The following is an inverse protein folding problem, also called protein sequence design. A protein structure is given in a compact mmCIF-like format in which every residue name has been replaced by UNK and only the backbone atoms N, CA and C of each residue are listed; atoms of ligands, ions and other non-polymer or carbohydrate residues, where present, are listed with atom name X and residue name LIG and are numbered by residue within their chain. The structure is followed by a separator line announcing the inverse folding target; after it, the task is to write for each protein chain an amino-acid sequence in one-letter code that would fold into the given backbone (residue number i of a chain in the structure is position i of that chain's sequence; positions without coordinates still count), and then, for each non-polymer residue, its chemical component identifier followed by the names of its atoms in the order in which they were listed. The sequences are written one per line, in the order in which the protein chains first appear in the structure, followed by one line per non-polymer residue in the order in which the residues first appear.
data_IF_767293535189
#
_entry.id   IF_767293535189
#
_cell.length_a   1.000
_cell.length_b   1.000
_cell.length_c   1.000
_cell.angle_alpha   90.00
_cell.angle_beta   90.00
_cell.angle_gamma   90.00
#
_symmetry.space_group_name_H-M   'P 1'
#
loop_
_entity.id
_entity.type
_entity.pdbx_description
1 polymer ?
#
# COMPACT_ATOMS: atom_id res chain seq x y z
N UNK A 1 22.33 5.12 -1.90
CA UNK A 1 21.25 3.73 -1.30
C UNK A 1 20.55 2.85 -2.83
N UNK A 2 20.89 1.77 -2.48
CA UNK A 2 20.20 1.03 -3.93
C UNK A 2 18.00 1.44 -3.83
N UNK A 3 17.87 1.25 -4.19
CA UNK A 3 16.30 1.32 -4.06
C UNK A 3 15.79 0.11 -3.74
N UNK A 4 14.68 0.47 -2.87
CA UNK A 4 14.01 -0.89 -2.71
C UNK A 4 13.26 -1.91 -4.09
N UNK A 5 13.00 -3.11 -4.10
CA UNK A 5 12.22 -3.49 -5.04
C UNK A 5 10.62 -3.83 -4.29
N UNK A 6 9.75 -3.58 -5.16
CA UNK A 6 8.09 -3.28 -4.52
C UNK A 6 7.56 -4.62 -5.87
N UNK A 7 6.53 -5.54 -5.13
CA UNK A 7 6.36 -6.57 -6.21
C UNK A 7 4.59 -6.45 -6.16
N UNK A 8 4.00 -6.75 -6.66
CA UNK A 8 2.28 -6.09 -6.84
C UNK A 8 2.30 -7.66 -7.91
N UNK A 9 0.77 -8.02 -7.54
CA UNK A 9 0.31 -9.03 -8.22
C UNK A 9 -1.33 -9.11 -8.29
N UNK A 10 -1.88 -9.31 -9.30
CA UNK A 10 -3.38 -8.99 -9.49
C UNK A 10 -4.02 -10.29 -8.48
N UNK A 11 -5.28 -10.01 -7.75
CA UNK A 11 -6.03 -10.83 -6.57
C UNK A 11 -6.19 -12.02 -7.32
N UNK A 12 -6.30 -12.43 -9.05
CA UNK A 12 -6.38 -13.82 -9.16
C UNK A 12 -5.24 -14.38 -9.41
N UNK A 13 -4.50 -13.94 -9.22
CA UNK A 13 -2.76 -14.32 -9.56
C UNK A 13 -2.22 -15.39 -8.47
N UNK A 14 -2.23 -16.88 -8.50
CA UNK A 14 -1.60 -17.44 -7.48
C UNK A 14 -0.50 -18.08 -8.05
N UNK A 15 0.02 -17.72 -8.38
CA UNK A 15 1.66 -18.37 -9.03
C UNK A 15 2.80 -17.58 -9.15
N UNK A 16 4.38 -17.20 -8.74
CA UNK A 16 5.23 -17.31 -8.74
C UNK A 16 5.34 -16.22 -9.96
N UNK A 17 4.83 -16.32 -11.63
CA UNK A 17 4.73 -15.83 -12.51
C UNK A 17 3.95 -14.36 -12.22
N UNK A 18 3.06 -14.61 -11.80
CA UNK A 18 1.67 -13.25 -11.44
C UNK A 18 2.15 -11.93 -10.84
N UNK A 19 4.06 -12.36 -10.12
CA UNK A 19 4.67 -11.19 -9.44
C UNK A 19 4.58 -10.09 -10.35
N UNK A 20 4.48 -8.99 -10.73
CA UNK A 20 5.15 -7.98 -10.89
C UNK A 20 6.36 -7.20 -10.54
N UNK A 21 7.52 -7.93 -10.77
CA UNK A 21 8.47 -6.76 -10.16
C UNK A 21 8.97 -5.04 -10.64
N UNK A 22 8.84 -4.68 -9.76
CA UNK A 22 9.44 -2.85 -10.01
C UNK A 22 10.88 -2.33 -9.10
N UNK A 23 11.77 -2.19 -9.72
CA UNK A 23 13.21 -1.87 -9.19
C UNK A 23 13.11 -0.50 -9.20
N UNK A 24 14.05 -0.64 -8.34
CA UNK A 24 14.79 1.11 -7.73
C UNK A 24 13.62 1.94 -6.93
N UNK A 25 12.82 1.30 -6.23
CA UNK A 25 11.62 2.37 -5.81
C UNK A 25 11.89 3.07 -4.57
N UNK A 26 11.33 4.17 -3.88
CA UNK A 26 11.00 4.56 -2.77
C UNK A 26 9.66 3.87 -2.35
N UNK A 27 9.64 3.52 -0.91
CA UNK A 27 8.52 3.33 -0.16
C UNK A 27 8.22 3.89 1.20
N UNK A 28 7.03 4.42 1.21
CA UNK A 28 6.98 4.59 2.49
C UNK A 28 5.48 4.09 3.38
N UNK A 29 5.48 3.55 4.85
CA UNK A 29 4.09 3.18 5.08
C UNK A 29 3.80 4.17 6.38
N UNK A 30 2.83 4.01 6.64
CA UNK A 30 1.88 5.08 7.32
C UNK A 30 1.11 3.57 8.14
N UNK A 31 1.51 3.55 9.03
CA UNK A 31 -0.04 2.36 9.89
C UNK A 31 -0.88 3.34 11.25
N UNK A 32 -2.26 3.12 11.12
CA UNK A 32 -2.57 4.00 12.12
C UNK A 32 -3.46 2.83 13.06
N UNK A 33 -4.02 2.92 14.00
CA UNK A 33 -4.48 2.36 15.16
C UNK A 33 -6.01 2.58 14.79
N UNK A 34 -7.24 2.29 14.97
CA UNK A 34 -8.57 2.60 15.49
C UNK A 34 -8.31 3.12 16.75
N UNK A 35 -8.29 4.34 17.87
CA UNK A 35 -8.45 4.36 18.78
C UNK A 35 -9.79 5.23 19.04
N UNK A 36 -11.08 4.70 20.25
CA UNK A 36 -11.78 5.67 20.76
C UNK A 36 -11.59 6.14 21.94
N UNK A 37 -11.63 7.57 22.02
CA UNK A 37 -11.56 8.09 23.44
C UNK A 37 -12.72 8.64 24.00
N UNK A 38 -13.10 8.77 25.48
CA UNK A 38 -14.20 9.26 25.79
C UNK A 38 -13.76 10.00 26.77
N UNK A 39 -13.98 11.07 26.89
CA UNK A 39 -13.61 12.31 27.85
C UNK A 39 -14.82 12.57 28.71
N UNK A 40 -14.43 12.29 30.10
CA UNK A 40 -15.45 11.95 31.67
C UNK A 40 -15.27 13.63 31.76
N UNK A 41 -16.43 13.82 31.51
CA UNK A 41 -16.34 15.65 32.56
C UNK A 41 -16.96 15.62 33.71
N UNK A 42 -15.77 16.08 35.02
CA UNK A 42 -16.56 15.79 36.37
C UNK A 42 -15.07 14.99 37.51
N UNK A 43 -14.46 15.08 36.81
CA UNK A 43 -13.11 14.28 37.53
C UNK A 43 -12.14 13.17 36.94
N UNK A 44 -10.75 13.60 36.59
CA UNK A 44 -10.09 12.65 36.12
C UNK A 44 -9.98 11.66 35.38
N UNK A 45 -9.75 11.71 33.91
CA UNK A 45 -9.10 10.60 33.43
C UNK A 45 -9.74 11.08 31.48
N UNK A 46 -9.19 10.62 30.73
CA UNK A 46 -9.90 10.10 28.73
C UNK A 46 -9.76 9.33 29.45
N UNK A 47 -10.13 8.45 28.81
CA UNK A 47 -10.77 6.47 28.60
C UNK A 47 -10.05 6.69 27.26
N UNK A 48 -8.67 5.89 27.17
CA UNK A 48 -8.29 5.81 25.53
C UNK A 48 -8.67 4.14 25.45
N UNK A 49 -9.39 3.84 24.62
CA UNK A 49 -9.89 2.03 24.14
C UNK A 49 -9.45 1.91 22.79
N UNK A 50 -8.27 1.07 22.03
CA UNK A 50 -7.69 0.84 21.65
C UNK A 50 -8.90 -0.60 20.84
N UNK A 51 -9.31 -0.29 19.33
CA UNK A 51 -10.00 -1.55 18.89
C UNK A 51 -9.46 -2.48 18.38
N UNK A 52 -7.99 -2.22 18.28
CA UNK A 52 -7.91 -3.66 17.65
C UNK A 52 -7.77 -4.03 16.00
N UNK A 53 -8.36 -2.82 15.50
CA UNK A 53 -8.20 -2.56 14.10
C UNK A 53 -7.11 -1.47 13.49
N UNK A 54 -6.45 -2.07 12.62
CA UNK A 54 -5.72 -1.09 11.93
C UNK A 54 -5.42 -0.66 10.93
N UNK A 55 -4.75 0.05 10.44
CA UNK A 55 -4.91 0.44 8.82
C UNK A 55 -3.79 1.14 8.33
N UNK A 56 -3.15 0.49 6.81
CA UNK A 56 -2.05 0.68 6.64
C UNK A 56 -1.98 1.34 5.33
N UNK A 57 -1.22 2.69 5.21
CA UNK A 57 -1.25 3.71 3.87
C UNK A 57 0.35 3.34 3.26
N UNK A 58 0.70 2.64 1.93
CA UNK A 58 2.08 2.71 1.45
C UNK A 58 1.50 3.41 0.34
N UNK A 59 2.76 4.26 0.43
CA UNK A 59 3.68 5.43 -1.14
C UNK A 59 4.17 4.71 -1.56
N UNK A 60 4.05 4.38 -2.74
CA UNK A 60 5.46 3.40 -3.73
C UNK A 60 5.67 4.59 -4.70
N UNK A 61 6.82 5.63 -4.70
CA UNK A 61 7.11 5.85 -5.21
C UNK A 61 8.64 5.93 -6.57
N UNK A 62 8.34 5.88 -7.12
CA UNK A 62 9.80 5.75 -8.38
C UNK A 62 9.22 5.64 -9.96
N UNK A 63 10.47 5.71 -10.78
CA UNK A 63 10.79 5.35 -12.31
C UNK A 63 10.08 3.95 -13.06
N UNK A 64 9.66 4.14 -13.74
CA UNK A 64 9.05 2.90 -14.91
C UNK A 64 8.70 2.92 -16.28
N UNK A 65 8.66 2.32 -17.26
CA UNK A 65 8.81 2.29 -18.15
C UNK A 65 6.99 1.87 -18.56
N UNK A 66 6.69 2.48 -20.12
CA UNK A 66 5.37 2.67 -19.93
C UNK A 66 4.34 1.41 -20.26
N UNK A 67 5.14 0.24 -20.73
CA UNK A 67 4.75 -1.27 -21.16
C UNK A 67 4.45 -1.61 -19.51
N UNK A 68 5.32 -1.36 -18.37
CA UNK A 68 5.19 -1.34 -17.15
C UNK A 68 3.86 -0.59 -16.03
N UNK A 69 3.93 0.05 -16.85
CA UNK A 69 2.62 1.34 -16.73
C UNK A 69 1.39 -0.06 -16.88
N UNK A 70 1.40 -0.06 -18.02
CA UNK A 70 0.56 -0.67 -18.69
C UNK A 70 -0.69 -1.98 -17.80
N UNK A 71 0.32 -2.67 -17.49
CA UNK A 71 0.28 -3.98 -16.74
C UNK A 71 -0.16 -3.32 -15.31
N UNK A 72 0.42 -2.28 -14.42
CA UNK A 72 -0.49 -1.74 -13.27
C UNK A 72 -1.51 -1.30 -13.46
N UNK A 73 -1.53 -0.59 -14.68
CA UNK A 73 -2.91 0.12 -14.87
C UNK A 73 -4.07 -0.64 -15.07
N UNK A 74 -4.11 -2.13 -15.37
CA UNK A 74 -5.00 -3.51 -15.52
C UNK A 74 -5.26 -3.78 -14.00
N UNK A 75 -3.66 -3.73 -13.51
CA UNK A 75 -4.22 -4.45 -11.46
C UNK A 75 -5.39 -3.24 -11.09
N UNK A 76 -4.68 -1.89 -11.19
CA UNK A 76 -5.35 -0.50 -10.89
C UNK A 76 -7.10 -0.47 -10.84
N UNK A 77 -7.52 -1.27 -12.31
CA UNK A 77 -9.10 -1.45 -12.65
C UNK A 77 -9.53 -2.66 -11.99
N UNK A 78 -8.77 -3.60 -11.39
CA UNK A 78 -9.05 -4.63 -11.25
C UNK A 78 -9.53 -4.68 -9.49
N UNK A 79 -8.91 -3.35 -8.87
CA UNK A 79 -9.89 -2.99 -7.57
C UNK A 79 -9.12 -3.44 -6.50
N UNK A 80 -8.32 -4.75 -6.24
CA UNK A 80 -7.84 -5.10 -5.15
C UNK A 80 -6.33 -6.25 -4.98
N UNK A 81 -5.67 -5.68 -5.09
CA UNK A 81 -4.07 -6.25 -6.04
C UNK A 81 -3.88 -7.03 -4.42
N UNK A 82 -2.50 -7.75 -4.39
CA UNK A 82 -1.51 -8.20 -3.41
C UNK A 82 -0.08 -7.12 -3.61
N UNK A 83 0.27 -6.77 -2.83
CA UNK A 83 1.62 -6.12 -2.54
C UNK A 83 2.27 -6.84 -1.57
N UNK A 84 3.12 -7.24 -1.86
CA UNK A 84 4.63 -8.19 -0.80
C UNK A 84 5.07 -6.52 0.06
N UNK A 85 4.85 -6.54 1.43
CA UNK A 85 5.03 -6.00 2.75
C UNK A 85 6.60 -6.12 2.56
N UNK A 86 7.81 -5.37 2.35
CA UNK A 86 8.87 -5.22 2.55
C UNK A 86 10.13 -4.85 4.18
N UNK A 87 8.26 -4.38 4.57
CA UNK A 87 9.18 -3.89 6.68
C UNK A 87 8.39 -5.28 7.63
N UNK A 88 7.30 -6.11 7.15
CA UNK A 88 6.45 -7.06 7.85
C UNK A 88 6.79 -8.37 7.02
N UNK A 89 7.82 -8.34 5.59
CA UNK A 89 7.71 -9.40 5.34
C UNK A 89 6.94 -10.52 4.66
N UNK A 90 5.78 -9.77 4.34
CA UNK A 90 4.46 -10.83 3.98
C UNK A 90 3.59 -10.22 2.84
N UNK A 91 3.19 -10.96 2.02
CA UNK A 91 2.19 -10.63 1.05
C UNK A 91 0.76 -10.09 1.94
N UNK A 92 0.18 -9.22 1.50
CA UNK A 92 -1.05 -8.14 1.80
C UNK A 92 -1.58 -7.61 0.90
N UNK A 93 -3.53 -8.31 0.99
CA UNK A 93 -4.26 -7.79 0.60
C UNK A 93 -4.65 -6.41 0.23
N UNK A 94 -4.44 -5.72 -1.08
CA UNK A 94 -4.82 -4.02 -0.87
C UNK A 94 -5.59 -3.77 -1.79
N UNK A 95 -6.11 -2.51 -1.15
CA UNK A 95 -7.12 -1.43 -2.19
C UNK A 95 -6.10 -0.60 -3.21
N UNK A 96 -6.13 -0.45 -4.19
CA UNK A 96 -5.24 0.66 -4.83
C UNK A 96 -5.59 1.66 -5.21
N UNK A 97 -5.96 2.65 -4.23
CA UNK A 97 -6.73 3.63 -4.27
C UNK A 97 -6.29 5.16 -4.83
N UNK A 98 -5.28 5.04 -5.45
CA UNK A 98 -4.52 6.07 -6.64
C UNK A 98 -3.36 5.49 -7.29
N UNK A 99 -3.21 6.37 -8.53
CA UNK A 99 -2.47 5.71 -9.65
C UNK A 99 -1.83 7.37 -9.90
N UNK A 100 -0.89 7.76 -10.07
CA UNK A 100 -0.34 8.99 -11.05
C UNK A 100 1.12 7.98 -11.31
N UNK A 101 1.18 8.76 -13.22
CA UNK A 101 1.89 8.14 -13.76
C UNK A 101 2.80 9.54 -14.95
N UNK A 102 3.88 10.03 -14.88
CA UNK A 102 4.43 11.09 -15.97
C UNK A 102 4.58 10.80 -16.82
N UNK A 103 4.73 10.54 -18.40
CA UNK A 103 4.71 9.89 -19.49
C UNK A 103 5.65 10.23 -20.30
N UNK A 104 6.45 11.59 -19.76
CA UNK A 104 7.76 12.05 -19.85
C UNK A 104 9.04 11.42 -19.49
N UNK A 105 8.66 11.13 -18.36
CA UNK A 105 9.84 10.87 -17.05
C UNK A 105 10.15 9.54 -16.71
N UNK A 106 8.58 8.73 -17.20
CA UNK A 106 8.18 7.83 -16.60
C UNK A 106 8.22 7.80 -14.99
N UNK A 107 8.50 8.96 -14.31
CA UNK A 107 7.91 8.96 -12.50
C UNK A 107 6.76 8.41 -12.33
N UNK A 108 6.40 8.00 -11.18
CA UNK A 108 5.14 7.42 -10.56
C UNK A 108 5.29 7.45 -9.36
N UNK A 109 3.68 7.59 -8.76
CA UNK A 109 3.26 7.72 -7.07
C UNK A 109 2.37 6.54 -7.22
N UNK A 110 1.95 5.89 -6.67
CA UNK A 110 0.98 4.79 -6.32
C UNK A 110 0.72 4.64 -4.78
N UNK A 111 -0.78 5.02 -4.24
CA UNK A 111 -1.33 4.61 -3.18
C UNK A 111 -2.04 2.94 -3.08
N UNK A 112 -1.87 2.68 -2.03
CA UNK A 112 -2.45 1.82 -1.58
C UNK A 112 -2.86 1.26 0.21
N UNK A 113 -3.76 1.13 0.10
CA UNK A 113 -5.06 0.93 1.77
C UNK A 113 -4.83 -0.39 1.70
N UNK A 114 -4.25 -1.31 2.70
CA UNK A 114 -4.94 -2.12 3.79
C UNK A 114 -5.60 -2.27 4.70
N UNK A 115 -6.76 -2.73 4.33
CA UNK A 115 -7.38 -2.79 5.58
C UNK A 115 -7.40 -3.90 6.45
N UNK A 116 -6.34 -3.88 8.16
CA UNK A 116 -6.02 -4.94 9.01
C UNK A 116 -6.88 -5.24 9.55
N UNK A 117 -7.43 -6.38 9.83
CA UNK A 117 -8.77 -6.62 10.84
C UNK A 117 -7.80 -7.71 12.11
#
# INVERSE_FOLDING_TARGET
MAGMEFFIRPATGTTSSDWLRIADVDMKVSITRRITRTVTHGGEGDDLVDEGAESAVYIVDGEMEIDVYKKVLTMFRSGQPYIHDPFAEKDVKVVFSRMDFEGNSGKFTFEFIEDIR
#
